data_IF_623476301393
#
_entry.id   IF_623476301393
#
_cell.length_a   1.000
_cell.length_b   1.000
_cell.length_c   1.000
_cell.angle_alpha   90.00
_cell.angle_beta   90.00
_cell.angle_gamma   90.00
#
_symmetry.space_group_name_H-M   'P 1'
#
loop_
_entity.id
_entity.type
_entity.pdbx_description
1 polymer ?
#
# COMPACT_ATOMS: atom_id res chain seq x y z
N UNK A 1 16.07 0.36 14.76
CA UNK A 1 15.42 -0.46 13.69
C UNK A 1 14.75 0.73 13.01
N UNK A 2 14.76 0.34 11.21
CA UNK A 2 14.66 0.76 10.33
C UNK A 2 14.21 0.24 9.07
N UNK A 3 14.06 1.13 8.04
CA UNK A 3 13.83 0.55 6.85
C UNK A 3 15.18 0.22 5.97
N UNK A 4 15.49 -0.91 5.96
CA UNK A 4 16.57 -1.55 5.58
C UNK A 4 16.71 -0.34 4.06
N UNK A 5 17.78 -0.68 3.51
CA UNK A 5 17.81 -0.60 2.04
C UNK A 5 17.53 -1.45 1.26
N UNK A 6 16.84 -0.79 -0.16
CA UNK A 6 15.75 -1.84 -0.90
C UNK A 6 17.03 -2.67 -1.98
N UNK A 7 16.94 -3.97 -2.29
CA UNK A 7 18.08 -4.17 -3.42
C UNK A 7 17.61 -3.96 -4.55
N UNK A 8 16.40 -3.27 -5.19
CA UNK A 8 16.30 -2.74 -6.53
C UNK A 8 15.51 -1.49 -6.24
N UNK A 9 15.63 -0.60 -7.02
CA UNK A 9 15.47 0.48 -6.79
C UNK A 9 14.31 1.47 -7.36
N UNK A 10 12.83 0.99 -7.12
CA UNK A 10 11.56 2.08 -7.65
C UNK A 10 11.29 2.36 -6.20
N UNK A 11 11.89 3.23 -5.59
CA UNK A 11 11.36 4.01 -4.79
C UNK A 11 10.06 5.23 -4.94
N UNK A 12 8.74 5.17 -4.55
CA UNK A 12 8.14 5.80 -5.20
C UNK A 12 8.30 7.14 -5.19
N UNK A 13 8.21 8.11 -6.66
CA UNK A 13 8.75 9.60 -6.41
C UNK A 13 7.27 10.71 -5.74
N UNK A 14 7.96 11.56 -5.25
CA UNK A 14 7.03 12.17 -5.17
C UNK A 14 5.85 12.89 -5.73
N UNK A 15 4.85 13.27 -6.55
CA UNK A 15 3.82 13.82 -7.24
C UNK A 15 3.69 12.53 -8.45
N UNK A 16 3.71 11.25 -8.38
CA UNK A 16 3.97 10.13 -8.72
C UNK A 16 2.14 9.45 -8.07
N UNK A 17 1.16 9.13 -9.17
CA UNK A 17 0.24 8.81 -8.93
C UNK A 17 0.73 7.15 -9.28
N UNK A 18 0.25 6.00 -8.58
CA UNK A 18 0.49 4.95 -8.78
C UNK A 18 -1.57 3.87 -8.27
N UNK A 19 -0.84 2.78 -9.27
CA UNK A 19 -1.81 1.77 -8.78
C UNK A 19 -1.34 0.46 -8.27
N UNK A 20 -1.64 0.07 -7.06
CA UNK A 20 -1.10 -1.32 -6.87
C UNK A 20 -1.78 -2.53 -7.48
N UNK A 21 -1.40 -3.51 -8.10
CA UNK A 21 -1.84 -4.85 -8.77
C UNK A 21 -1.57 -6.02 -8.35
N UNK A 22 -2.03 -6.57 -7.46
CA UNK A 22 -2.08 -8.31 -6.93
C UNK A 22 -2.15 -9.05 -8.25
N UNK A 23 -1.22 -9.52 -8.18
CA UNK A 23 -1.42 -11.04 -9.52
C UNK A 23 -1.94 -12.23 -8.92
N UNK A 24 -2.42 -12.05 -7.42
CA UNK A 24 -2.95 -13.22 -6.88
C UNK A 24 -4.32 -12.88 -7.01
N UNK A 25 -5.40 -11.85 -6.89
CA UNK A 25 -6.59 -11.41 -6.53
C UNK A 25 -7.04 -12.32 -8.13
N UNK A 26 -7.97 -12.96 -8.13
CA UNK A 26 -9.40 -13.04 -9.19
C UNK A 26 -10.61 -12.23 -9.05
N UNK A 27 -10.44 -11.09 -8.44
CA UNK A 27 -11.20 -10.14 -8.23
C UNK A 27 -11.16 -8.76 -9.08
N UNK A 28 -12.12 -8.92 -9.90
CA UNK A 28 -11.54 -7.66 -10.88
C UNK A 28 -10.59 -8.00 -12.22
N UNK A 29 -9.43 -7.03 -11.65
CA UNK A 29 -7.83 -7.45 -12.52
C UNK A 29 -6.97 -7.48 -11.24
N UNK A 30 -7.75 -7.93 -10.03
CA UNK A 30 -6.66 -7.22 -8.59
C UNK A 30 -6.16 -6.12 -8.64
N UNK A 31 -7.18 -4.65 -8.82
CA UNK A 31 -6.25 -3.93 -8.67
C UNK A 31 -6.70 -3.15 -6.85
N UNK A 32 -5.23 -3.19 -6.50
CA UNK A 32 -6.25 -1.94 -4.46
C UNK A 32 -7.07 -0.91 -5.04
N UNK A 33 -8.64 -0.75 -4.56
CA UNK A 33 -9.58 0.03 -4.35
C UNK A 33 -9.91 -0.29 -3.12
N UNK A 34 -9.69 1.32 -3.08
CA UNK A 34 -10.69 1.97 -1.71
C UNK A 34 -11.82 2.22 -2.18
N UNK A 35 -12.71 1.34 -0.77
CA UNK A 35 -14.39 1.09 -0.63
C UNK A 35 -15.09 2.07 0.53
N UNK A 36 -15.90 3.24 0.14
CA UNK A 36 -16.44 3.64 1.31
C UNK A 36 -18.04 3.35 1.66
N UNK A 37 -18.08 2.37 2.39
CA UNK A 37 -19.35 2.36 2.70
C UNK A 37 -19.73 2.34 4.32
N UNK A 38 -20.77 3.24 4.35
CA UNK A 38 -21.32 2.95 5.73
C UNK A 38 -20.43 3.90 6.43
N UNK A 39 -19.92 4.97 5.86
CA UNK A 39 -19.09 5.90 6.77
C UNK A 39 -17.64 5.02 6.74
N UNK A 40 -17.44 3.88 6.65
CA UNK A 40 -16.29 2.59 6.86
C UNK A 40 -15.61 2.72 5.31
N UNK A 41 -13.89 3.20 5.06
CA UNK A 41 -13.36 3.37 4.44
C UNK A 41 -12.26 2.16 4.46
N UNK A 42 -12.76 1.24 3.45
CA UNK A 42 -12.04 -0.40 3.44
C UNK A 42 -11.44 -0.42 2.27
N UNK A 43 -10.58 -1.30 2.19
CA UNK A 43 -9.44 -1.10 0.46
C UNK A 43 -9.62 -3.19 0.42
N UNK A 44 -9.56 -3.08 -0.86
CA UNK A 44 -10.23 -4.68 -1.19
C UNK A 44 -8.96 -4.58 -2.67
N UNK A 45 -8.74 -5.51 -3.42
CA UNK A 45 -7.99 -5.97 -4.30
C UNK A 45 -9.04 -6.03 -6.05
N UNK A 46 -9.94 -5.58 -5.78
CA UNK A 46 -11.18 -5.88 -7.15
C UNK A 46 -11.31 -4.92 -7.58
N UNK A 47 -10.62 -3.95 -8.27
CA UNK A 47 -10.90 -2.86 -9.30
C UNK A 47 -9.94 -3.58 -10.49
N UNK A 48 -9.85 -2.54 -11.43
CA UNK A 48 -9.75 -3.31 -12.85
C UNK A 48 -8.57 -1.98 -13.44
N UNK A 49 -8.33 -2.20 -14.56
CA UNK A 49 -7.51 -1.51 -15.21
C UNK A 49 -8.09 -0.46 -15.87
N UNK A 50 -9.04 -0.75 -16.72
CA UNK A 50 -10.15 0.32 -17.13
C UNK A 50 -10.65 1.07 -16.36
N UNK A 51 -10.80 1.18 -15.03
CA UNK A 51 -11.53 2.18 -13.95
C UNK A 51 -10.82 3.37 -14.38
N UNK A 52 -11.46 4.75 -14.73
CA UNK A 52 -10.55 6.12 -14.94
C UNK A 52 -10.96 6.89 -12.83
N UNK A 53 -11.14 5.91 -11.92
CA UNK A 53 -11.48 5.92 -11.37
C UNK A 53 -10.24 6.36 -10.15
N UNK A 54 -10.55 7.64 -9.03
CA UNK A 54 -10.30 8.35 -7.73
C UNK A 54 -9.63 6.89 -6.88
N UNK A 55 -10.43 5.88 -7.25
CA UNK A 55 -10.20 5.18 -5.71
C UNK A 55 -9.41 3.55 -6.02
N UNK A 56 -8.92 3.45 -7.29
CA UNK A 56 -7.59 2.71 -7.32
C UNK A 56 -6.77 3.23 -7.71
N UNK A 57 -6.75 4.66 -7.38
CA UNK A 57 -5.18 5.46 -7.73
C UNK A 57 -4.72 5.65 -6.33
N UNK A 58 -3.34 5.56 -5.92
CA UNK A 58 -2.70 6.11 -4.82
C UNK A 58 -1.43 7.64 -4.98
N UNK A 59 -1.61 8.03 -3.92
CA UNK A 59 -0.39 8.87 -4.09
C UNK A 59 0.94 8.39 -2.50
N UNK A 60 2.12 8.86 -2.69
CA UNK A 60 2.61 8.19 -1.30
C UNK A 60 3.21 9.40 -0.80
N UNK A 61 3.28 9.96 0.22
CA UNK A 61 4.13 10.44 1.37
C UNK A 61 5.04 9.78 1.97
N UNK A 62 6.75 10.56 1.51
CA UNK A 62 7.92 9.58 2.68
C UNK A 62 7.71 10.13 3.90
N UNK A 63 7.97 9.10 4.45
CA UNK A 63 7.69 9.12 5.98
C UNK A 63 9.30 8.59 6.40
N UNK A 64 9.99 9.55 6.82
CA UNK A 64 11.55 9.38 6.88
C UNK A 64 11.55 8.79 8.44
N UNK A 65 12.15 7.39 8.97
CA UNK A 65 12.40 7.26 10.23
C UNK A 65 13.60 7.65 10.89
N UNK A 66 14.31 8.04 10.19
CA UNK A 66 15.43 8.73 10.51
C UNK A 66 16.91 8.84 9.37
N UNK A 67 18.05 9.54 9.43
CA UNK A 67 18.92 9.27 8.35
C UNK A 67 19.17 7.76 7.23
N UNK A 68 18.64 6.66 8.30
CA UNK A 68 19.30 5.23 7.33
C UNK A 68 18.19 4.54 6.97
N UNK A 69 16.93 5.08 7.05
CA UNK A 69 15.62 4.86 6.56
C UNK A 69 14.86 5.90 5.39
N UNK A 70 15.37 5.74 4.28
CA UNK A 70 15.07 6.47 2.61
C UNK A 70 14.10 5.99 2.55
N UNK A 71 13.43 5.24 2.72
CA UNK A 71 12.10 4.09 1.55
C UNK A 71 10.91 3.33 2.97
N UNK A 72 10.51 4.50 3.66
CA UNK A 72 9.25 4.06 4.15
C UNK A 72 8.27 5.21 3.80
N UNK A 73 7.28 5.32 3.65
CA UNK A 73 6.13 5.58 2.95
C UNK A 73 4.65 5.38 3.47
N UNK A 74 3.66 6.27 3.38
CA UNK A 74 2.30 5.91 3.84
C UNK A 74 1.92 5.86 2.09
N UNK A 75 0.57 5.49 1.79
CA UNK A 75 0.07 5.06 0.28
C UNK A 75 -1.43 5.45 0.79
N UNK A 76 -1.44 7.04 0.14
CA UNK A 76 -2.76 7.70 0.60
C UNK A 76 -3.63 7.47 -0.96
N UNK A 77 -4.92 7.47 -0.55
CA UNK A 77 -5.92 7.55 -1.31
C UNK A 77 -6.93 9.19 -0.95
N UNK A 78 -7.77 9.00 -2.20
CA UNK A 78 -8.38 9.82 -2.24
C UNK A 78 -9.70 9.72 -1.11
N UNK A 79 -10.06 10.51 -0.47
CA UNK A 79 -10.63 10.54 0.47
C UNK A 79 -12.27 11.24 0.41
N UNK A 80 -13.44 11.48 1.67
CA UNK A 80 -14.44 12.04 1.15
C UNK A 80 -14.30 13.37 1.24
N UNK A 81 -13.46 13.77 2.50
CA UNK A 81 -13.17 15.43 2.29
C UNK A 81 -11.91 15.46 1.88
N UNK A 82 -11.93 16.65 0.77
CA UNK A 82 -10.51 17.11 -0.23
C UNK A 82 -9.45 17.73 0.58
N UNK A 83 -9.81 18.52 1.58
CA UNK A 83 -8.50 18.83 2.03
C UNK A 83 -7.41 17.86 2.90
N UNK A 84 -8.57 17.12 3.29
CA UNK A 84 -8.13 15.59 3.95
C UNK A 84 -7.02 14.56 3.45
N UNK A 85 -6.03 14.46 4.41
CA UNK A 85 -5.41 12.73 3.80
C UNK A 85 -6.03 11.60 3.99
N UNK A 86 -6.11 10.45 3.47
CA UNK A 86 -6.85 9.75 3.93
C UNK A 86 -5.91 8.43 2.95
N UNK A 87 -5.19 7.67 4.15
CA UNK A 87 -3.99 6.54 4.52
C UNK A 87 -4.32 5.54 4.75
N UNK A 88 -3.63 4.28 3.90
CA UNK A 88 -4.05 3.08 4.35
C UNK A 88 -3.31 2.82 5.51
N UNK A 89 -3.85 2.06 6.91
CA UNK A 89 -3.73 2.50 8.22
C UNK A 89 -3.49 0.70 8.53
N UNK A 90 -2.69 0.24 9.47
CA UNK A 90 -3.32 -0.92 9.98
C UNK A 90 -3.61 -0.46 11.17
N UNK A 91 -4.60 -1.18 11.97
CA UNK A 91 -5.12 -1.12 13.36
C UNK A 91 -4.20 -2.34 14.57
N UNK A 92 -4.53 -2.45 15.48
CA UNK A 92 -3.92 -3.07 16.76
C UNK A 92 -4.09 -4.36 16.30
N UNK A 93 -5.37 -4.85 15.76
CA UNK A 93 -6.14 -6.24 15.41
C UNK A 93 -4.89 -6.52 14.12
N UNK A 94 -4.52 -5.92 13.62
CA UNK A 94 -3.88 -6.48 12.41
C UNK A 94 -4.65 -5.77 10.69
N UNK A 95 -5.99 -5.61 11.14
CA UNK A 95 -6.87 -5.05 9.87
C UNK A 95 -6.59 -3.80 9.31
N UNK A 96 -6.59 -3.92 8.06
CA UNK A 96 -6.21 -2.71 6.90
C UNK A 96 -6.88 -2.01 6.80
N UNK A 97 -6.92 -0.89 6.84
CA UNK A 97 -8.02 0.09 6.17
C UNK A 97 -8.16 1.36 6.08
N UNK A 98 -8.46 2.75 5.16
CA UNK A 98 -8.35 3.86 5.16
C UNK A 98 -8.73 4.31 5.73
N UNK A 99 -8.04 5.60 6.44
CA UNK A 99 -8.16 6.38 8.17
C UNK A 99 -7.60 7.99 7.05
N UNK A 100 -8.17 8.57 7.92
CA UNK A 100 -7.84 10.30 7.79
C UNK A 100 -6.36 10.17 8.87
N UNK A 101 -5.20 10.76 7.95
CA UNK A 101 -4.25 10.93 8.77
C UNK A 101 -4.57 12.08 10.26
N UNK A 102 -4.75 12.02 11.20
CA UNK A 102 -4.69 13.36 11.77
C UNK A 102 -3.29 13.36 12.19
N UNK A 103 -2.17 12.55 12.63
CA UNK A 103 -0.78 12.20 13.02
C UNK A 103 -0.13 11.97 12.15
N UNK A 104 1.17 12.79 11.42
CA UNK A 104 2.33 12.50 10.30
C UNK A 104 3.07 11.29 10.88
N UNK A 105 3.46 11.60 12.46
CA UNK A 105 4.55 10.93 13.11
C UNK A 105 3.94 9.47 13.31
N UNK A 106 2.16 8.79 13.05
CA UNK A 106 1.82 7.37 13.43
C UNK A 106 2.55 6.88 12.71
N UNK A 107 2.89 5.67 13.27
CA UNK A 107 3.77 4.48 12.47
C UNK A 107 2.66 3.05 11.94
N UNK A 108 1.45 3.39 12.18
CA UNK A 108 0.12 2.44 11.41
C UNK A 108 0.17 3.14 10.50
N UNK A 109 0.14 4.04 9.69
CA UNK A 109 0.35 3.99 8.24
C UNK A 109 1.77 4.17 7.64
N UNK A 110 2.70 3.16 8.63
CA UNK A 110 3.77 3.50 7.19
C UNK A 110 4.49 2.24 7.15
N UNK A 111 4.59 2.09 5.66
CA UNK A 111 4.99 0.87 5.15
C UNK A 111 6.76 1.14 4.07
N UNK A 112 7.26 0.44 4.74
CA UNK A 112 8.69 0.09 4.01
C UNK A 112 8.21 -0.49 2.28
N UNK A 113 8.74 -0.19 1.76
CA UNK A 113 9.01 -0.58 -0.01
C UNK A 113 10.20 -1.42 -0.08
N UNK A 114 10.04 -2.26 -0.91
CA UNK A 114 10.62 -3.31 -1.18
C UNK A 114 10.72 -3.65 -2.29
N UNK A 115 11.67 -3.45 -3.25
CA UNK A 115 11.61 -4.65 -4.73
C UNK A 115 11.94 -5.56 -4.86
N UNK A 116 11.77 -6.73 -6.19
CA UNK A 116 12.06 -8.09 -5.87
C UNK A 116 11.64 -8.34 -7.52
N UNK A 117 12.42 -8.02 -8.63
CA UNK A 117 12.63 -8.86 -10.04
C UNK A 117 11.10 -7.94 -10.58
N UNK A 118 10.76 -6.59 -10.64
CA UNK A 118 9.35 -5.99 -11.45
C UNK A 118 8.09 -6.24 -10.10
N UNK A 119 8.69 -6.87 -9.45
CA UNK A 119 7.34 -6.78 -7.88
C UNK A 119 7.93 -5.78 -6.81
N UNK A 120 7.06 -5.65 -6.15
CA UNK A 120 7.25 -5.03 -5.19
C UNK A 120 6.51 -5.40 -4.12
N UNK A 121 7.44 -5.36 -2.42
CA UNK A 121 6.47 -5.94 -1.21
C UNK A 121 6.81 -4.57 -0.41
N UNK A 122 5.47 -4.59 0.41
CA UNK A 122 5.28 -3.49 1.65
C UNK A 122 5.04 -3.81 2.94
N UNK A 123 6.25 -3.82 3.76
CA UNK A 123 6.38 -4.26 4.82
C UNK A 123 5.76 -3.08 5.98
N UNK A 124 4.42 -3.48 6.44
CA UNK A 124 4.17 -2.33 7.80
C UNK A 124 5.61 -2.04 8.49
N UNK A 125 5.84 -0.70 9.23
CA UNK A 125 6.83 -0.57 10.23
C UNK A 125 6.20 -1.46 11.37
N UNK A 126 5.00 -1.08 11.94
CA UNK A 126 5.27 -1.40 13.46
C UNK A 126 5.01 -3.23 13.80
N UNK A 127 4.00 -3.85 13.13
CA UNK A 127 3.93 -5.05 12.62
C UNK A 127 5.04 -5.84 12.56
N UNK A 128 5.99 -5.85 11.35
CA UNK A 128 7.07 -6.18 10.68
C UNK A 128 6.24 -7.28 9.42
N UNK A 129 4.78 -7.17 9.67
CA UNK A 129 4.13 -8.13 8.99
C UNK A 129 4.02 -6.92 7.36
N UNK A 130 3.54 -7.92 6.27
CA UNK A 130 3.68 -7.45 4.71
C UNK A 130 2.24 -7.41 4.70
N UNK A 131 1.97 -6.16 3.69
CA UNK A 131 0.90 -6.06 2.96
C UNK A 131 0.35 -7.50 2.11
N UNK A 132 -0.94 -8.02 2.42
CA UNK A 132 -0.81 -8.96 1.36
C UNK A 132 -2.44 -9.14 0.76
N UNK A 133 -2.41 -9.53 -0.59
CA UNK A 133 -3.92 -9.89 -0.87
C UNK A 133 -4.31 -11.48 -1.13
N UNK A 134 -5.40 -11.62 -0.64
CA UNK A 134 -5.95 -13.17 -1.45
C UNK A 134 -6.13 -13.19 -2.19
N UNK A 135 -6.44 -14.28 -3.42
CA UNK A 135 -7.44 -14.72 -4.03
C UNK A 135 -9.02 -14.06 -4.20
N UNK A 136 -9.72 -13.38 -3.12
CA UNK A 136 -10.69 -13.16 -2.67
C UNK A 136 -10.58 -11.40 -2.79
N UNK A 137 -9.37 -11.13 -3.03
CA UNK A 137 -9.17 -9.54 -3.02
C UNK A 137 -8.80 -8.75 -1.53
N UNK A 138 -9.24 -10.02 -0.85
CA UNK A 138 -9.00 -9.80 0.55
C UNK A 138 -7.96 -8.47 1.06
N UNK A 139 -7.49 -7.78 1.89
CA UNK A 139 -6.42 -7.27 2.11
C UNK A 139 -5.86 -7.25 3.16
N UNK A 140 -4.71 -7.65 3.80
CA UNK A 140 -4.47 -8.64 5.02
C UNK A 140 -3.42 -7.86 5.59
N UNK A 141 -2.32 -8.51 7.03
CA UNK A 141 -1.17 -8.31 6.67
C UNK A 141 -0.79 -9.88 6.84
N UNK A 142 0.10 -10.06 6.20
CA UNK A 142 0.98 -11.74 5.93
C UNK A 142 2.15 -11.91 6.68
N UNK A 143 2.65 -13.07 6.98
CA UNK A 143 3.95 -13.54 7.24
C UNK A 143 5.16 -13.52 5.58
N UNK A 144 5.69 -13.02 5.61
CA UNK A 144 6.62 -13.27 4.22
C UNK A 144 8.20 -13.80 5.35
N UNK A 145 8.69 -15.43 5.13
CA UNK A 145 9.59 -15.91 5.53
C UNK A 145 10.70 -15.91 5.03
N UNK A 146 10.50 -15.59 3.43
CA UNK A 146 11.61 -15.70 2.66
C UNK A 146 11.61 -14.62 1.58
N UNK A 147 12.35 -13.66 1.57
CA UNK A 147 11.99 -12.42 0.54
C UNK A 147 12.43 -13.11 -0.83
N UNK A 148 13.47 -14.30 -1.17
CA UNK A 148 13.53 -14.55 -2.25
C UNK A 148 12.45 -15.40 -3.30
N UNK A 149 11.87 -16.29 -2.17
CA UNK A 149 10.55 -17.18 -2.05
C UNK A 149 9.22 -16.02 -1.33
N UNK A 150 8.98 -15.26 -2.09
CA UNK A 150 7.85 -14.93 -1.11
C UNK A 150 6.82 -15.05 -0.96
N UNK A 151 5.63 -15.11 0.11
CA UNK A 151 4.33 -15.53 -0.48
C UNK A 151 3.95 -14.80 -1.63
N UNK A 152 3.25 -15.58 -2.28
CA UNK A 152 2.37 -14.71 -3.40
C UNK A 152 2.04 -13.80 -2.95
N UNK A 153 0.69 -13.73 -1.91
CA UNK A 153 -0.15 -12.87 -1.77
C UNK A 153 0.53 -11.05 -1.05
N UNK A 154 1.60 -11.51 -0.97
CA UNK A 154 2.59 -9.92 -0.52
C UNK A 154 3.17 -8.95 -1.61
N UNK A 155 3.15 -9.79 -2.72
CA UNK A 155 3.78 -9.31 -3.97
C UNK A 155 2.65 -8.68 -4.58
N UNK A 156 3.17 -7.46 -4.83
CA UNK A 156 2.14 -6.26 -5.95
C UNK A 156 2.95 -5.92 -6.96
N UNK A 157 2.68 -5.60 -8.24
CA UNK A 157 2.92 -4.57 -9.45
C UNK A 157 2.82 -3.33 -9.15
N UNK A 158 3.58 -2.48 -9.14
CA UNK A 158 3.47 -0.69 -8.60
C UNK A 158 3.37 0.00 -9.96
N UNK A 159 2.16 0.02 -10.43
CA UNK A 159 2.14 0.54 -12.17
C UNK A 159 2.11 1.81 -11.83
N UNK A 160 3.20 2.98 -11.85
CA UNK A 160 2.74 4.20 -12.74
C UNK A 160 1.75 5.04 -13.15
N UNK A 161 0.77 5.74 -12.79
CA UNK A 161 -0.15 6.39 -13.95
C UNK A 161 -0.08 7.68 -13.53
N UNK A 162 -0.22 8.30 -14.65
CA UNK A 162 -0.40 9.43 -14.89
C UNK A 162 -1.11 10.50 -14.15
N UNK A 163 -0.83 11.53 -13.84
CA UNK A 163 -1.76 12.73 -13.31
C UNK A 163 -2.95 12.74 -14.44
N UNK A 164 -4.12 12.29 -13.92
CA UNK A 164 -5.40 12.46 -14.61
C UNK A 164 -6.32 13.39 -14.32
#
# INVERSE_FOLDING_TARGET
MGCGSSLFLSSPSKDTTYRLWSPVSQEGDGIMKGHLTDNIFEVKCDGTFQESDANTKMTTEEKPQGPSNPHCFALLFKGPEADKKYALKVNKDGIVTIEEMKRADNKSYVFQFMGLGGFTMLKHFESKLYLGCDRRGTVTLVKNANRLYPNPQTVFILNKVGSG
#
